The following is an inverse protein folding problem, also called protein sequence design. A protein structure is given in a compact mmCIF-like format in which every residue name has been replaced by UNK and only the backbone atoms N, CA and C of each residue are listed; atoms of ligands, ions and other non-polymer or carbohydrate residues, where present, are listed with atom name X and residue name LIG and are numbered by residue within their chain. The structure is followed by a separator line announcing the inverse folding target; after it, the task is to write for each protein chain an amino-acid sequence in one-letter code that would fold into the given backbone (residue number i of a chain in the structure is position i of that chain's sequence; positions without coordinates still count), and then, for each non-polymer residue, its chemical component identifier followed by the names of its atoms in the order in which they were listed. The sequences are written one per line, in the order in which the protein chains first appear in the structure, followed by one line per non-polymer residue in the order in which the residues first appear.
data_IF_227598196710
#
_entry.id   IF_227598196710
#
_cell.length_a   1.000
_cell.length_b   1.000
_cell.length_c   1.000
_cell.angle_alpha   90.00
_cell.angle_beta   90.00
_cell.angle_gamma   90.00
#
_symmetry.space_group_name_H-M   'P 1'
#
loop_
_entity.id
_entity.type
_entity.pdbx_description
1 polymer ?
#
# COMPACT_ATOMS: atom_id res chain seq x y z
N UNK A 1 -27.37 14.34 19.13
CA UNK A 1 -26.43 12.68 18.53
C UNK A 1 -26.58 12.89 17.48
N UNK A 2 -25.47 12.88 16.17
CA UNK A 2 -25.08 12.89 14.75
C UNK A 2 -25.27 10.88 14.96
N UNK A 3 -26.10 10.65 13.99
CA UNK A 3 -25.50 9.45 13.61
C UNK A 3 -24.53 9.21 13.22
N UNK A 4 -23.21 8.43 13.39
CA UNK A 4 -22.49 7.46 13.10
C UNK A 4 -22.61 6.82 12.19
N UNK A 5 -22.14 7.43 10.81
CA UNK A 5 -21.92 6.14 9.60
C UNK A 5 -21.07 5.03 9.91
N UNK A 6 -21.74 4.09 10.68
CA UNK A 6 -20.99 2.76 11.02
C UNK A 6 -20.74 1.93 9.52
N UNK A 7 -19.95 2.22 8.80
CA UNK A 7 -19.83 0.77 7.64
C UNK A 7 -20.38 -0.36 7.88
N UNK A 8 -21.43 -0.59 7.91
CA UNK A 8 -21.92 -2.31 8.39
C UNK A 8 -21.54 -3.19 8.01
N UNK A 9 -20.69 -2.91 6.99
CA UNK A 9 -19.50 -4.15 6.23
C UNK A 9 -18.06 -4.35 6.63
N UNK A 10 -17.91 -5.47 6.75
CA UNK A 10 -16.37 -5.43 7.46
C UNK A 10 -15.35 -4.90 5.87
N UNK A 11 -14.79 -4.14 6.04
CA UNK A 11 -13.63 -4.19 5.06
C UNK A 11 -13.02 -5.61 4.91
N UNK A 12 -13.34 -6.05 3.42
CA UNK A 12 -12.55 -6.71 2.53
C UNK A 12 -10.99 -6.74 2.19
N UNK A 13 -9.73 -7.27 1.78
CA UNK A 13 -9.04 -7.12 1.65
C UNK A 13 -8.94 -6.05 -0.21
N UNK A 14 -10.12 -6.23 -0.78
CA UNK A 14 -10.66 -5.89 -1.78
C UNK A 14 -10.91 -4.47 -1.90
N UNK A 15 -11.60 -4.43 -0.96
CA UNK A 15 -12.58 -3.10 -0.66
C UNK A 15 -11.50 -2.23 -0.29
N UNK A 16 -10.55 -2.49 0.93
CA UNK A 16 -9.58 -1.30 1.10
C UNK A 16 -8.76 -0.80 0.11
N UNK A 17 -7.91 -1.80 -0.42
CA UNK A 17 -7.17 -1.75 -1.99
C UNK A 17 -7.77 -0.82 -3.10
N UNK A 18 -9.12 -1.17 -3.44
CA UNK A 18 -9.85 -0.39 -4.49
C UNK A 18 -9.92 1.07 -3.82
N UNK A 19 -10.37 0.94 -2.64
CA UNK A 19 -10.46 2.45 -1.71
C UNK A 19 -9.61 2.95 -2.16
N UNK A 20 -8.20 2.45 -1.07
CA UNK A 20 -7.22 3.48 -1.57
C UNK A 20 -6.56 3.56 -2.55
N UNK A 21 -6.62 3.12 -3.55
CA UNK A 21 -6.36 3.39 -5.15
C UNK A 21 -7.16 4.49 -5.28
N UNK A 22 -8.48 4.52 -4.72
CA UNK A 22 -9.55 5.83 -5.31
C UNK A 22 -9.09 6.99 -4.25
N UNK A 23 -8.64 7.14 -3.25
CA UNK A 23 -8.65 7.75 -2.40
C UNK A 23 -7.53 8.63 -2.93
N UNK A 24 -5.82 7.85 -2.56
CA UNK A 24 -5.26 8.10 -2.64
C UNK A 24 -5.05 8.70 -4.59
N UNK A 25 -5.46 8.48 -5.79
CA UNK A 25 -5.90 9.31 -6.49
C UNK A 25 -6.61 10.39 -6.45
N UNK A 26 -7.46 10.92 -5.25
CA UNK A 26 -8.56 11.79 -5.32
C UNK A 26 -7.35 12.99 -5.77
N UNK A 27 -8.43 13.87 -5.98
CA UNK A 27 -8.11 15.40 -6.55
C UNK A 27 -7.51 15.86 -7.57
N UNK A 28 -6.99 16.81 -7.40
CA UNK A 28 -5.76 17.75 -8.28
C UNK A 28 -4.26 17.26 -8.01
N UNK A 29 -3.02 17.09 -9.16
CA UNK A 29 -1.80 16.68 -8.80
C UNK A 29 -1.19 17.09 -7.35
N UNK A 30 -1.76 18.43 -6.95
CA UNK A 30 -0.89 19.40 -5.81
C UNK A 30 -1.88 17.97 -4.44
N UNK A 31 -2.87 17.94 -4.49
CA UNK A 31 -3.52 17.04 -3.46
C UNK A 31 -2.86 16.06 -3.74
N UNK A 32 -2.64 14.80 -4.37
CA UNK A 32 -2.66 13.50 -4.79
C UNK A 32 -1.06 13.24 -4.53
N UNK A 33 -0.42 14.08 -5.16
CA UNK A 33 1.20 13.63 -5.12
C UNK A 33 1.88 13.76 -3.16
N UNK A 34 1.46 14.91 -2.50
CA UNK A 34 1.93 14.61 -1.15
C UNK A 34 1.18 13.23 -0.76
N UNK A 35 -0.04 13.10 -0.85
CA UNK A 35 -0.49 12.05 -0.24
C UNK A 35 0.41 11.06 -0.59
N UNK A 36 0.24 10.48 -1.84
CA UNK A 36 1.07 9.39 -2.39
C UNK A 36 2.47 9.32 -2.06
N UNK A 37 3.13 10.60 -1.43
CA UNK A 37 4.23 10.66 -1.02
C UNK A 37 4.69 10.02 0.57
N UNK A 38 3.51 10.53 0.98
CA UNK A 38 3.25 10.33 2.43
C UNK A 38 3.07 8.51 2.70
N UNK A 39 1.99 8.09 2.06
CA UNK A 39 1.52 6.68 1.47
C UNK A 39 2.83 5.96 1.67
N UNK A 40 3.95 6.29 0.48
CA UNK A 40 5.35 5.47 0.19
C UNK A 40 6.01 5.12 0.99
N UNK A 41 6.12 6.18 1.92
CA UNK A 41 7.04 6.60 2.82
C UNK A 41 6.50 5.78 4.20
N UNK A 42 5.48 5.63 4.20
CA UNK A 42 4.33 4.66 5.56
C UNK A 42 5.32 3.08 4.99
N UNK A 43 4.73 3.02 4.15
CA UNK A 43 5.13 1.62 3.54
C UNK A 43 6.65 1.21 3.61
N UNK A 44 7.56 2.45 3.81
CA UNK A 44 9.06 2.01 4.53
C UNK A 44 9.65 2.23 3.45
N UNK A 45 9.38 3.36 2.22
CA UNK A 45 10.25 3.48 1.03
C UNK A 45 10.70 4.62 1.51
N UNK A 46 12.38 4.46 1.78
CA UNK A 46 13.27 5.44 1.78
C UNK A 46 13.30 5.91 0.67
N UNK A 47 14.24 7.60 0.39
CA UNK A 47 14.66 8.56 -0.17
C UNK A 47 15.20 8.10 -1.65
N UNK A 48 16.18 7.02 -1.04
CA UNK A 48 16.56 6.62 -2.25
C UNK A 48 15.73 5.51 -2.98
N UNK A 49 15.01 4.92 -2.86
CA UNK A 49 13.96 4.38 -2.94
C UNK A 49 12.69 4.71 -3.91
N UNK A 50 12.39 5.70 -3.34
CA UNK A 50 11.72 6.82 -4.23
C UNK A 50 12.68 7.64 -5.37
N UNK A 51 13.38 7.68 -5.13
CA UNK A 51 14.37 8.36 -5.73
C UNK A 51 13.87 10.12 -6.49
N UNK A 52 13.20 9.88 -5.56
CA UNK A 52 12.92 11.77 -5.46
C UNK A 52 13.88 12.60 -4.49
N UNK A 53 13.84 13.96 -4.81
CA UNK A 53 13.72 15.18 -4.21
C UNK A 53 12.55 15.52 -4.02
N UNK A 54 11.95 16.06 -2.90
CA UNK A 54 10.86 16.46 -2.59
C UNK A 54 9.85 17.59 -3.64
N UNK A 55 8.18 16.68 -3.60
CA UNK A 55 7.67 17.53 -4.57
C UNK A 55 7.55 16.50 -5.83
N UNK A 56 8.20 15.69 -6.56
CA UNK A 56 8.19 15.16 -7.99
C UNK A 56 7.32 13.57 -8.06
N UNK A 57 6.58 13.39 -7.02
CA UNK A 57 4.86 12.56 -7.59
C UNK A 57 4.02 12.97 -8.09
N UNK A 58 4.53 13.71 -8.96
CA UNK A 58 3.48 14.56 -9.75
C UNK A 58 2.69 13.43 -10.96
N UNK A 59 3.59 12.65 -11.29
CA UNK A 59 3.68 11.74 -12.01
C UNK A 59 2.78 10.23 -11.21
N UNK A 60 2.61 10.03 -10.24
CA UNK A 60 2.63 8.89 -9.59
C UNK A 60 1.13 8.53 -9.85
N UNK A 61 1.02 7.45 -10.06
CA UNK A 61 -0.45 6.40 -10.19
C UNK A 61 -0.70 5.32 -9.17
N UNK A 62 -1.89 5.17 -9.20
CA UNK A 62 -1.98 4.25 -7.89
C UNK A 62 -3.40 3.18 -8.39
N UNK A 63 -2.65 1.92 -9.10
CA UNK A 63 -3.65 0.92 -9.51
C UNK A 63 -4.30 0.15 -8.67
N UNK A 64 -5.57 -0.43 -8.70
CA UNK A 64 -6.12 -1.77 -7.99
C UNK A 64 -6.13 -2.78 -8.66
N UNK A 65 -6.45 -4.11 -8.58
CA UNK A 65 -7.05 -5.23 -9.23
C UNK A 65 -6.64 -5.29 -10.77
N UNK A 66 -5.30 -4.96 -10.82
CA UNK A 66 -4.30 -5.37 -12.09
C UNK A 66 -4.16 -6.74 -12.82
N UNK A 67 -4.74 -6.96 -13.58
CA UNK A 67 -4.12 -7.76 -14.18
C UNK A 67 -2.76 -8.75 -13.75
N UNK A 68 -2.81 -9.53 -13.50
CA UNK A 68 -1.51 -10.74 -14.03
C UNK A 68 -1.64 -11.84 -14.83
N UNK A 69 -0.58 -12.28 -15.35
CA UNK A 69 -0.19 -12.90 -16.24
C UNK A 69 -1.40 -14.53 -16.66
N UNK A 70 -1.25 -14.74 -14.70
CA UNK A 70 -1.97 -15.85 -14.96
C UNK A 70 -3.52 -15.62 -14.21
N UNK A 71 -3.79 -14.56 -14.72
CA UNK A 71 -5.64 -14.44 -14.72
C UNK A 71 -6.27 -13.73 -13.28
N UNK A 72 -4.99 -13.67 -12.15
CA UNK A 72 -5.28 -13.26 -11.13
C UNK A 72 -5.00 -11.59 -11.02
N UNK A 73 -5.02 -11.20 -9.85
CA UNK A 73 -5.13 -9.74 -9.83
C UNK A 73 -4.07 -9.04 -8.57
N UNK A 74 -3.19 -7.80 -9.03
CA UNK A 74 -2.38 -7.60 -7.79
C UNK A 74 -3.18 -6.54 -7.57
N UNK A 75 -3.44 -6.59 -5.85
CA UNK A 75 -4.07 -5.58 -4.77
C UNK A 75 -3.87 -4.08 -5.21
N UNK A 76 -2.73 -4.22 -5.75
CA UNK A 76 -2.00 -2.73 -5.41
C UNK A 76 -1.00 -2.68 -6.17
N UNK A 77 -1.10 -1.73 -7.17
CA UNK A 77 0.30 -1.15 -8.16
C UNK A 77 0.82 0.46 -7.93
N UNK A 78 1.74 0.89 -7.86
CA UNK A 78 2.00 2.19 -7.76
C UNK A 78 3.21 1.94 -8.97
N UNK A 79 3.18 3.22 -9.50
CA UNK A 79 3.95 3.61 -10.60
C UNK A 79 4.34 4.89 -11.24
N UNK A 80 5.64 5.42 -10.65
CA UNK A 80 5.75 6.68 -10.66
C UNK A 80 7.35 7.03 -11.63
N UNK A 81 7.39 8.03 -12.03
CA UNK A 81 9.13 8.85 -12.24
C UNK A 81 9.65 8.92 -11.49
N UNK A 82 11.08 8.67 -11.24
CA UNK A 82 12.16 8.82 -10.65
C UNK A 82 12.79 10.46 -10.94
N UNK A 83 13.65 11.01 -10.27
CA UNK A 83 14.24 12.32 -10.26
C UNK A 83 14.89 12.44 -11.45
N UNK A 84 16.14 11.12 -12.15
CA UNK A 84 15.96 11.14 -13.22
C UNK A 84 15.57 10.39 -14.26
N UNK A 85 13.91 10.70 -14.72
CA UNK A 85 12.72 10.47 -15.67
C UNK A 85 13.06 8.74 -15.39
N UNK A 86 13.68 7.76 -14.75
CA UNK A 86 13.52 6.54 -14.60
C UNK A 86 12.42 6.03 -14.07
N UNK A 87 11.24 5.16 -14.65
CA UNK A 87 10.17 4.45 -14.35
C UNK A 87 10.19 3.45 -13.01
N UNK A 88 9.64 3.76 -11.99
CA UNK A 88 9.45 3.31 -10.54
C UNK A 88 8.30 2.01 -10.66
N UNK A 89 8.49 1.04 -9.84
CA UNK A 89 6.95 0.24 -9.68
C UNK A 89 6.88 -0.14 -8.23
N UNK A 90 5.96 0.04 -7.65
CA UNK A 90 5.94 -0.97 -5.95
C UNK A 90 4.45 -1.46 -6.44
N UNK A 91 4.73 -2.91 -5.97
CA UNK A 91 3.71 -4.28 -6.33
C UNK A 91 3.51 -4.64 -4.79
N UNK A 92 1.69 -4.24 -4.53
CA UNK A 92 1.66 -4.86 -2.72
C UNK A 92 0.89 -5.51 -3.02
N UNK A 93 1.35 -6.74 -2.53
CA UNK A 93 0.17 -8.09 -2.27
C UNK A 93 -0.66 -7.59 -0.64
N UNK A 94 -1.84 -7.45 0.04
CA UNK A 94 -2.60 -7.43 0.88
C UNK A 94 -3.35 -8.51 1.26
N UNK A 95 -3.16 -8.20 2.49
CA UNK A 95 -3.69 -9.14 3.24
C UNK A 95 -4.06 -8.98 4.64
N UNK A 96 -5.55 -9.51 5.17
CA UNK A 96 -6.09 -9.11 6.09
C UNK A 96 -5.57 -10.51 7.53
N UNK A 97 -6.45 -11.52 6.68
CA UNK A 97 -6.62 -12.99 7.76
C UNK A 97 -5.95 -14.11 6.92
N UNK A 98 -5.59 -13.74 5.73
CA UNK A 98 -5.29 -15.10 4.41
C UNK A 98 -3.74 -14.42 4.86
N UNK A 99 -2.72 -15.82 4.13
CA UNK A 99 -1.64 -16.23 3.86
C UNK A 99 -1.71 -16.16 1.95
N UNK A 100 0.09 -15.17 1.70
CA UNK A 100 0.34 -15.75 0.80
C UNK A 100 0.32 -16.48 -0.02
N UNK A 101 -0.14 -16.96 -0.61
CA UNK A 101 -0.41 -18.52 -1.73
C UNK A 101 0.47 -19.05 -2.71
N UNK A 102 1.02 -19.88 -2.87
CA UNK A 102 2.22 -20.01 -3.39
C UNK A 102 2.19 -19.47 -5.15
N UNK A 103 3.42 -19.47 -5.57
CA UNK A 103 3.85 -19.02 -6.73
C UNK A 103 2.94 -17.78 -6.80
N UNK A 104 1.95 -16.93 -6.99
CA UNK A 104 1.11 -16.17 -6.49
C UNK A 104 2.37 -14.90 -6.83
N UNK A 105 3.25 -14.62 -6.15
CA UNK A 105 4.19 -13.43 -5.91
C UNK A 105 5.02 -13.42 -7.07
N UNK A 106 5.63 -14.67 -7.52
CA UNK A 106 6.37 -15.09 -8.98
C UNK A 106 5.70 -14.21 -9.78
N UNK A 107 3.95 -15.03 -10.05
CA UNK A 107 3.25 -14.47 -11.21
C UNK A 107 3.78 -12.64 -11.26
N UNK A 108 3.33 -12.26 -10.14
CA UNK A 108 3.15 -10.67 -10.17
C UNK A 108 4.38 -9.94 -10.33
N UNK A 109 5.71 -10.29 -10.10
CA UNK A 109 6.52 -9.87 -10.63
C UNK A 109 6.91 -9.71 -11.85
N UNK A 110 6.66 -10.91 -12.45
CA UNK A 110 7.07 -11.41 -14.18
C UNK A 110 5.75 -10.86 -14.84
N UNK A 111 4.58 -10.85 -14.11
CA UNK A 111 3.82 -9.62 -14.83
C UNK A 111 4.12 -7.99 -15.22
N UNK A 112 4.70 -7.62 -13.91
CA UNK A 112 5.20 -6.27 -13.85
C UNK A 112 6.66 -5.86 -14.11
N UNK A 113 7.46 -7.26 -14.62
CA UNK A 113 8.52 -7.04 -15.68
C UNK A 113 8.27 -6.92 -17.09
N UNK A 114 7.11 -7.73 -17.29
CA UNK A 114 6.82 -7.92 -18.65
C UNK A 114 6.17 -6.64 -19.18
N UNK A 115 5.33 -5.78 -18.32
CA UNK A 115 4.40 -4.55 -18.11
C UNK A 115 5.43 -3.48 -18.14
N UNK A 116 6.47 -3.27 -17.45
CA UNK A 116 7.50 -2.36 -17.08
C UNK A 116 9.05 -2.93 -17.30
N UNK A 117 9.70 -3.25 -18.50
CA UNK A 117 10.87 -4.05 -18.25
C UNK A 117 11.88 -3.29 -18.26
N UNK A 118 12.15 -1.71 -18.16
CA UNK A 118 12.95 -1.23 -17.02
C UNK A 118 12.72 -0.56 -15.70
N UNK A 119 12.01 -0.75 -15.45
CA UNK A 119 11.77 0.10 -14.12
C UNK A 119 12.45 -0.56 -13.04
N UNK A 120 12.80 0.31 -12.16
CA UNK A 120 13.31 0.15 -10.85
C UNK A 120 12.12 -0.99 -9.89
N UNK A 121 11.78 -2.11 -9.39
CA UNK A 121 10.54 -2.83 -9.11
C UNK A 121 11.04 -2.78 -7.42
N UNK A 122 9.97 -2.70 -6.71
CA UNK A 122 9.64 -3.04 -5.24
C UNK A 122 8.65 -3.81 -5.15
N UNK A 123 8.48 -4.55 -4.24
CA UNK A 123 7.40 -5.67 -3.83
C UNK A 123 7.33 -5.26 -2.64
N UNK A 124 5.87 -5.39 -1.85
CA UNK A 124 5.70 -5.51 -0.68
C UNK A 124 4.49 -6.15 0.12
N UNK A 125 4.87 -7.12 0.69
CA UNK A 125 3.57 -7.51 1.53
C UNK A 125 3.13 -6.83 2.79
N UNK A 126 1.78 -6.04 2.70
CA UNK A 126 0.82 -5.48 3.52
C UNK A 126 -0.26 -6.57 4.28
N UNK A 127 0.78 -6.95 5.92
CA UNK A 127 -0.36 -7.70 6.19
C UNK A 127 -0.02 -7.27 7.69
N UNK A 128 -1.45 -8.46 8.77
CA UNK A 128 -1.67 -8.20 9.75
C UNK A 128 -0.09 -8.32 10.71
N UNK A 129 0.07 -9.13 10.02
CA UNK A 129 1.51 -10.22 11.05
C UNK A 129 2.59 -10.55 9.85
N UNK A 130 3.52 -10.93 10.44
CA UNK A 130 4.77 -11.65 9.46
C UNK A 130 4.74 -12.87 8.89
N UNK A 131 4.05 -13.52 9.68
CA UNK A 131 3.59 -14.86 9.60
C UNK A 131 2.74 -15.01 8.25
N UNK A 132 2.18 -14.05 8.14
CA UNK A 132 1.65 -14.11 6.18
C UNK A 132 2.73 -13.87 4.83
N UNK A 133 4.21 -14.28 5.16
CA UNK A 133 5.37 -14.14 4.20
C UNK A 133 5.53 -15.69 4.66
N UNK A 134 5.30 -16.37 5.78
CA UNK A 134 5.90 -17.66 5.65
C UNK A 134 6.06 -18.47 4.68
N UNK A 135 5.17 -18.62 3.91
CA UNK A 135 5.34 -19.71 2.50
C UNK A 135 6.21 -18.63 1.38
N UNK A 136 6.52 -17.69 1.40
CA UNK A 136 7.28 -16.76 0.26
C UNK A 136 8.93 -16.75 0.93
N UNK A 137 9.01 -16.39 1.71
CA UNK A 137 10.51 -17.37 2.83
C UNK A 137 10.82 -18.51 2.63
N UNK A 138 10.65 -19.43 2.22
CA UNK A 138 10.98 -20.85 2.18
C UNK A 138 11.70 -21.49 0.71
N UNK A 139 10.80 -20.12 -0.14
CA UNK A 139 10.87 -20.38 -1.52
C UNK A 139 12.02 -19.78 -2.58
N UNK A 140 12.57 -18.00 -1.82
CA UNK A 140 13.20 -17.31 -2.23
C UNK A 140 12.67 -16.73 -3.96
N UNK A 141 11.44 -16.58 -3.55
CA UNK A 141 10.42 -15.80 -4.29
C UNK A 141 10.42 -14.73 -4.80
N UNK A 142 11.93 -13.71 -3.99
CA UNK A 142 12.57 -13.04 -4.32
C UNK A 142 12.39 -11.97 -3.30
N UNK A 143 13.02 -10.61 -2.93
CA UNK A 143 13.27 -9.14 -2.54
C UNK A 143 11.97 -8.89 -1.82
N UNK A 144 10.54 -9.79 -1.35
CA UNK A 144 9.41 -9.01 -0.89
C UNK A 144 9.73 -8.19 0.59
N UNK A 145 9.47 -7.05 0.71
CA UNK A 145 9.58 -6.31 2.44
C UNK A 145 8.18 -6.75 2.71
N UNK A 146 8.06 -6.77 4.00
CA UNK A 146 6.88 -6.82 5.10
C UNK A 146 6.73 -5.07 5.12
N UNK A 147 4.91 -4.99 5.22
CA UNK A 147 5.03 -3.99 5.94
C UNK A 147 3.74 -4.61 7.13
N UNK A 148 3.55 -4.19 7.90
CA UNK A 148 2.64 -4.67 8.91
C UNK A 148 1.03 -3.24 8.60
N UNK A 149 0.32 -3.41 8.54
CA UNK A 149 -1.51 -2.75 8.30
C UNK A 149 -1.33 -1.74 9.32
N UNK A 150 -0.82 -1.89 10.54
CA UNK A 150 -0.95 -1.22 11.53
C UNK A 150 0.29 -0.19 11.43
N UNK A 151 1.51 -0.26 11.33
CA UNK A 151 2.57 0.49 11.10
C UNK A 151 2.51 1.57 9.61
N UNK A 152 1.76 1.20 8.31
CA UNK A 152 1.03 1.66 7.51
C UNK A 152 0.04 2.62 8.03
N UNK A 153 -0.69 2.67 8.43
CA UNK A 153 -1.67 3.36 9.46
C UNK A 153 -1.15 4.43 10.21
N UNK A 154 -0.34 4.16 11.57
CA UNK A 154 0.22 5.13 12.24
C UNK A 154 1.38 6.26 11.53
N UNK A 155 2.36 5.57 10.32
CA UNK A 155 3.13 6.29 9.92
C UNK A 155 2.41 7.18 8.93
N UNK A 156 1.29 6.69 8.15
CA UNK A 156 0.93 7.54 7.56
C UNK A 156 0.09 8.94 7.97
N UNK A 157 -0.95 8.55 8.75
CA UNK A 157 -1.76 9.23 10.14
C UNK A 157 -0.67 10.48 10.07
N UNK A 158 0.28 10.03 10.92
CA UNK A 158 1.55 11.58 10.84
C UNK A 158 2.00 11.82 9.76
N UNK A 159 2.14 11.42 8.55
CA UNK A 159 3.13 12.33 7.80
C UNK A 159 1.61 13.02 6.45
N UNK A 160 0.39 12.04 6.49
CA UNK A 160 -0.05 13.02 5.14
C UNK A 160 -0.33 14.10 5.36
N UNK A 161 -0.24 14.93 4.64
CA UNK A 161 -1.54 16.21 4.11
C UNK A 161 -2.51 16.51 5.18
N UNK A 162 -2.99 17.46 6.28
CA UNK A 162 -4.12 18.22 6.39
C UNK A 162 -4.76 18.24 5.69
N UNK A 163 -5.97 17.08 5.70
CA UNK A 163 -7.06 17.64 4.69
C UNK A 163 -8.01 17.11 4.99
N UNK A 164 -9.19 17.69 4.60
CA UNK A 164 -10.61 18.22 5.41
C UNK A 164 -11.38 17.36 3.99
N UNK A 165 -10.77 15.87 4.14
CA UNK A 165 -11.80 14.88 3.09
C UNK A 165 -12.21 13.84 3.63
N UNK A 166 -13.75 13.92 4.26
CA UNK A 166 -14.44 12.99 4.90
C UNK A 166 -14.21 11.56 4.28
N UNK A 167 -14.11 11.36 3.27
CA UNK A 167 -14.70 10.09 3.15
C UNK A 167 -13.00 9.23 3.06
N UNK A 168 -12.00 10.38 2.71
CA UNK A 168 -10.66 9.58 3.78
C UNK A 168 -10.44 9.51 5.28
N UNK A 169 -11.31 10.46 5.79
CA UNK A 169 -10.90 10.65 7.42
C UNK A 169 -12.13 9.20 7.65
N UNK A 170 -13.17 8.89 6.80
CA UNK A 170 -13.71 7.79 6.83
C UNK A 170 -13.51 6.11 6.72
N UNK A 171 -12.61 6.51 5.73
CA UNK A 171 -12.17 5.21 5.40
C UNK A 171 -11.00 5.22 6.52
N UNK A 172 -10.06 5.54 6.91
CA UNK A 172 -8.92 5.69 7.57
C UNK A 172 -9.58 5.00 8.82
N UNK A 173 -10.85 5.55 9.74
CA UNK A 173 -10.98 5.28 10.48
C UNK A 173 -12.06 3.46 10.43
N UNK A 174 -12.41 3.36 9.55
CA UNK A 174 -13.10 1.71 9.24
C UNK A 174 -11.63 0.65 8.98
N UNK A 175 -10.62 0.87 8.62
CA UNK A 175 -9.45 1.01 8.13
C UNK A 175 -8.72 0.37 9.68
N UNK A 176 -8.66 1.36 10.38
CA UNK A 176 -8.25 1.70 12.03
C UNK A 176 -8.86 0.19 12.85
N UNK A 177 -10.18 0.52 12.78
CA UNK A 177 -11.49 -0.79 13.49
C UNK A 177 -11.27 -2.16 12.84
N UNK A 178 -10.27 -2.14 11.93
CA UNK A 178 -10.29 -3.58 11.21
C UNK A 178 -9.13 -4.55 11.50
N UNK A 179 -8.07 -3.22 11.28
CA UNK A 179 -6.26 -3.84 11.88
C UNK A 179 -6.20 -3.79 13.56
N UNK A 180 -7.35 -4.17 14.20
CA UNK A 180 -7.14 -4.81 15.49
C UNK A 180 -7.01 -3.42 16.25
N UNK A 181 -6.57 -1.94 16.27
CA UNK A 181 -6.49 -0.77 17.17
C UNK A 181 -5.18 -1.02 17.80
N UNK A 182 -5.26 -0.07 18.95
CA UNK A 182 -3.96 0.15 19.95
C UNK A 182 -4.54 -0.72 20.93
N UNK A 183 -3.68 -2.00 21.28
CA UNK A 183 -3.82 -2.96 22.38
C UNK A 183 -3.23 -2.14 23.04
N UNK A 184 -3.63 -2.53 24.39
CA UNK A 184 -3.24 -2.35 25.95
C UNK A 184 -1.53 -3.03 25.51
N UNK A 185 -1.23 -4.25 24.86
CA UNK A 185 -0.06 -4.88 24.56
C UNK A 185 1.22 -3.60 23.91
N UNK A 186 0.51 -2.67 23.42
CA UNK A 186 1.56 -1.93 22.27
C UNK A 186 2.00 -1.02 22.82
N UNK A 187 1.41 -0.49 24.40
CA UNK A 187 2.63 0.54 24.72
C UNK A 187 3.81 0.85 25.35
N UNK A 188 4.55 -0.66 24.55
CA UNK A 188 5.95 -0.94 25.22
C UNK A 188 6.58 -1.56 23.77
N UNK A 189 5.78 -1.12 22.60
CA UNK A 189 6.78 -0.85 21.25
C UNK A 189 7.20 -0.35 20.82
N UNK A 190 8.78 0.18 20.55
CA UNK A 190 9.60 1.34 20.47
C UNK A 190 8.96 1.74 19.06
N UNK A 191 8.61 2.81 18.76
CA UNK A 191 8.30 3.46 17.31
C UNK A 191 9.62 3.45 16.30
#
# INVERSE_FOLDING_TARGET
MQPRLEWKMSLSERIATETLARLLNAGGVQARAPRIDAFLRALGLGDSELGVTSGRLTSAQVLSEVPALDGRRIDLKFLWQDARDRERTLVVEAKFDHVVTDGQLRCYRDSTRNDHPKAVRHHLILALDEDAMLPVNRRDDGHWRFCSWRDLWLRFETARPVEYDLSLQLFLHALWRRIGQLNSKDAHAPL
#
